data_IF_483356188551
#
_entry.id   IF_483356188551
#
_cell.length_a   1.000
_cell.length_b   1.000
_cell.length_c   1.000
_cell.angle_alpha   90.00
_cell.angle_beta   90.00
_cell.angle_gamma   90.00
#
_symmetry.space_group_name_H-M   'P 1'
#
loop_
_entity.id
_entity.type
_entity.pdbx_description
1 polymer ?
#
# COMPACT_ATOMS: atom_id res chain seq x y z
N UNK A 1 2.36 18.55 -5.84
CA UNK A 1 2.31 17.64 -4.61
C UNK A 1 2.66 16.24 -5.30
N UNK A 2 3.25 15.05 -5.11
CA UNK A 2 3.05 13.80 -5.66
C UNK A 2 2.12 13.39 -4.47
N UNK A 3 1.21 12.43 -5.15
CA UNK A 3 0.26 11.48 -4.34
C UNK A 3 0.35 9.93 -4.39
N UNK A 4 0.15 8.98 -3.45
CA UNK A 4 0.68 7.53 -4.04
C UNK A 4 -0.37 7.22 -3.02
N UNK A 5 -1.32 6.03 -4.09
CA UNK A 5 -2.10 4.94 -3.14
C UNK A 5 -1.44 3.76 -3.25
N UNK A 6 -1.21 3.13 -1.73
CA UNK A 6 -0.99 1.63 -1.98
C UNK A 6 -2.24 1.02 -1.68
N UNK A 7 -2.52 -0.31 -2.52
CA UNK A 7 -3.27 -1.22 -2.30
C UNK A 7 -3.15 -2.81 -2.53
N UNK A 8 -4.14 -3.28 -1.11
CA UNK A 8 -4.08 -4.67 -1.00
C UNK A 8 -5.63 -5.13 -0.97
N UNK A 9 -5.53 -6.35 -1.01
CA UNK A 9 -6.97 -7.33 -0.64
C UNK A 9 -8.06 -6.31 0.11
N UNK A 10 -7.58 -6.02 1.01
CA UNK A 10 -8.59 -6.12 2.44
C UNK A 10 -8.38 -4.39 3.03
N UNK A 11 -7.11 -4.01 2.48
CA UNK A 11 -6.28 -2.99 3.20
C UNK A 11 -6.41 -2.64 5.28
N UNK A 12 -6.08 -4.20 5.64
CA UNK A 12 -5.95 -4.08 6.72
C UNK A 12 -3.97 -4.41 6.80
N UNK A 13 -3.77 -5.33 6.34
CA UNK A 13 -2.32 -5.56 6.40
C UNK A 13 -1.66 -4.78 5.45
N UNK A 14 -1.09 -5.65 4.13
CA UNK A 14 -0.09 -4.42 3.46
C UNK A 14 0.17 -3.52 3.09
N UNK A 15 -0.83 -2.83 2.20
CA UNK A 15 -1.31 -1.63 2.01
C UNK A 15 -1.07 -0.69 3.35
N UNK A 16 -1.91 -0.92 4.61
CA UNK A 16 -1.22 -0.27 5.69
C UNK A 16 -0.14 0.15 6.12
N UNK A 17 0.84 -1.27 5.76
CA UNK A 17 2.52 -1.26 6.06
C UNK A 17 3.39 -0.39 5.49
N UNK A 18 2.77 -0.49 4.01
CA UNK A 18 3.46 0.23 3.34
C UNK A 18 2.71 1.83 3.33
N UNK A 19 2.22 1.77 3.53
CA UNK A 19 1.26 3.49 3.41
C UNK A 19 2.57 3.91 4.88
N UNK A 20 2.94 3.77 5.97
CA UNK A 20 3.65 4.12 6.73
C UNK A 20 4.73 3.44 7.14
N UNK A 21 5.51 2.62 6.37
CA UNK A 21 6.83 2.68 5.99
C UNK A 21 7.36 3.34 5.25
N UNK A 22 6.43 4.10 4.12
CA UNK A 22 6.63 5.08 2.98
C UNK A 22 6.56 6.60 3.44
N UNK A 23 5.64 6.45 4.85
CA UNK A 23 5.73 7.90 5.63
C UNK A 23 6.93 8.20 6.23
N UNK A 24 7.64 7.20 6.80
CA UNK A 24 8.52 7.03 7.42
C UNK A 24 9.92 7.71 6.62
N UNK A 25 9.76 6.74 5.79
CA UNK A 25 10.49 6.75 4.86
C UNK A 25 11.00 8.35 4.53
N UNK A 26 9.79 8.78 4.07
CA UNK A 26 9.21 10.18 3.44
C UNK A 26 10.08 11.48 4.13
N UNK A 27 9.68 11.09 5.55
CA UNK A 27 9.76 11.88 7.17
C UNK A 27 11.54 11.92 7.03
N UNK A 28 12.13 11.31 6.87
CA UNK A 28 13.77 10.51 6.93
C UNK A 28 14.50 11.34 6.03
N UNK A 29 13.53 11.47 4.80
CA UNK A 29 14.58 12.09 3.21
C UNK A 29 14.49 13.80 3.83
N UNK A 30 13.16 14.19 4.22
CA UNK A 30 12.83 15.60 4.37
C UNK A 30 12.12 16.00 3.41
N UNK A 31 11.40 14.95 3.00
CA UNK A 31 10.21 15.16 1.60
C UNK A 31 8.70 14.88 2.03
N UNK A 32 8.22 14.71 3.53
CA UNK A 32 6.90 14.37 3.76
C UNK A 32 6.23 15.97 3.45
N UNK A 33 6.76 16.56 2.83
CA UNK A 33 5.49 17.65 2.63
C UNK A 33 5.61 17.77 1.56
N UNK A 34 6.40 17.26 0.73
CA UNK A 34 5.88 16.83 -0.84
C UNK A 34 5.77 15.62 -1.61
N UNK A 35 4.93 14.82 -0.82
CA UNK A 35 4.31 13.35 -1.06
C UNK A 35 3.39 13.10 -0.20
N UNK A 36 2.39 13.21 -0.47
CA UNK A 36 0.76 12.36 0.05
C UNK A 36 1.01 10.87 0.14
N UNK A 37 0.33 10.14 1.31
CA UNK A 37 0.66 8.29 0.98
C UNK A 37 -0.77 8.30 1.85
N UNK A 38 -1.35 7.35 0.97
CA UNK A 38 -2.30 6.62 1.49
C UNK A 38 -2.53 5.58 1.57
N UNK A 39 -3.66 4.39 1.38
CA UNK A 39 -4.40 2.97 1.26
C UNK A 39 -5.31 2.75 0.86
N UNK A 40 -5.68 1.81 -0.22
CA UNK A 40 -7.45 1.83 -0.09
C UNK A 40 -7.09 -0.32 -0.04
N UNK A 41 -8.01 -0.81 -0.17
CA UNK A 41 -8.69 -2.08 -0.16
C UNK A 41 -9.33 -2.16 -1.97
N UNK A 42 -8.51 -3.07 -3.03
CA UNK A 42 -9.65 -3.45 -3.91
C UNK A 42 -10.93 -4.63 -3.58
N UNK A 43 -10.87 -5.06 -2.65
CA UNK A 43 -12.16 -5.24 -2.20
C UNK A 43 -13.53 -4.87 -1.08
N UNK A 44 -14.35 -5.60 -0.42
CA UNK A 44 -14.93 -4.73 0.57
C UNK A 44 -15.31 -5.34 1.58
N UNK A 45 -13.90 -6.72 1.37
CA UNK A 45 -14.05 -7.83 2.90
C UNK A 45 -14.01 -6.86 4.18
N UNK A 46 -12.94 -6.29 4.45
CA UNK A 46 -13.40 -5.45 5.50
C UNK A 46 -13.61 -4.51 5.91
N UNK A 47 -15.10 -4.24 5.45
CA UNK A 47 -15.66 -2.93 5.22
C UNK A 47 -17.35 -3.48 5.43
N UNK A 48 -17.59 -3.20 6.70
CA UNK A 48 -18.42 -4.10 7.16
C UNK A 48 -19.79 -2.88 7.54
N UNK A 49 -21.17 -2.76 6.90
CA UNK A 49 -22.23 -1.82 7.10
C UNK A 49 -21.27 -0.64 7.04
N UNK A 50 -20.64 -0.56 5.62
CA UNK A 50 -20.28 0.69 5.36
C UNK A 50 -19.01 1.48 6.48
N UNK A 51 -18.33 0.36 7.21
CA UNK A 51 -17.34 0.53 8.27
C UNK A 51 -16.34 0.47 7.55
N UNK A 52 -14.80 0.62 7.69
CA UNK A 52 -13.81 -0.13 7.51
C UNK A 52 -13.19 -0.97 9.30
N UNK A 53 -12.89 -2.12 8.91
CA UNK A 53 -11.99 -2.25 10.02
C UNK A 53 -10.40 -1.94 10.23
N UNK A 54 -9.94 -1.91 10.97
CA UNK A 54 -8.88 -1.20 11.62
C UNK A 54 -7.34 -2.38 11.40
N UNK A 55 -6.24 -1.62 10.93
CA UNK A 55 -5.32 -2.74 10.54
C UNK A 55 -4.86 -3.23 11.85
N UNK A 56 -4.66 -5.27 10.80
CA UNK A 56 -4.58 -6.38 11.59
C UNK A 56 -3.94 -5.66 13.04
N UNK A 57 -4.07 -6.85 13.94
CA UNK A 57 -3.22 -6.30 14.76
C UNK A 57 -1.61 -7.01 14.97
N UNK A 58 -1.45 -8.07 13.96
CA UNK A 58 -0.27 -8.40 13.76
C UNK A 58 0.40 -7.27 12.60
N UNK A 59 -0.37 -6.59 11.83
CA UNK A 59 0.34 -5.81 11.14
C UNK A 59 1.04 -4.39 12.26
N UNK A 60 0.19 -4.57 13.08
CA UNK A 60 0.67 -2.94 14.57
C UNK A 60 1.56 -3.14 14.92
N UNK A 61 1.93 -4.92 15.27
CA UNK A 61 3.23 -5.51 15.92
C UNK A 61 4.09 -5.34 15.38
N UNK A 62 4.05 -5.87 13.95
CA UNK A 62 5.40 -5.52 12.75
C UNK A 62 5.79 -4.37 12.96
N UNK A 63 4.77 -3.17 12.32
CA UNK A 63 5.59 -2.00 12.42
C UNK A 63 6.15 -1.63 13.75
N UNK A 64 5.28 -1.41 15.03
CA UNK A 64 6.01 -1.65 16.20
C UNK A 64 7.52 -2.06 16.70
N UNK A 65 7.23 -3.04 16.13
CA UNK A 65 8.51 -3.94 16.42
C UNK A 65 10.25 -3.67 15.75
N UNK A 66 9.67 -3.10 14.54
CA UNK A 66 10.70 -2.45 13.30
C UNK A 66 10.59 -0.80 13.56
N UNK A 67 10.13 -0.39 14.53
CA UNK A 67 10.17 1.39 14.93
C UNK A 67 9.27 2.07 14.20
N UNK A 68 8.36 1.46 13.57
CA UNK A 68 8.09 2.38 12.50
C UNK A 68 6.32 3.47 12.78
N UNK A 69 6.47 4.62 12.82
CA UNK A 69 5.04 4.91 14.09
C UNK A 69 3.85 4.48 12.80
N UNK A 70 2.87 4.78 13.48
CA UNK A 70 1.42 4.89 12.84
C UNK A 70 0.35 5.37 13.81
N UNK A 71 -0.60 5.79 12.87
CA UNK A 71 -1.66 6.10 13.62
C UNK A 71 -2.98 5.38 13.28
N UNK A 72 -4.16 5.65 13.56
CA UNK A 72 -5.28 4.94 13.51
C UNK A 72 -5.52 4.93 12.41
N UNK A 73 -5.95 3.71 11.44
CA UNK A 73 -6.46 3.76 9.93
C UNK A 73 -7.65 2.43 10.03
N UNK A 74 -8.35 2.91 9.11
CA UNK A 74 -9.26 1.82 8.41
C UNK A 74 -9.24 1.64 7.21
N UNK A 75 -9.86 0.30 6.68
CA UNK A 75 -9.97 -0.04 5.37
C UNK A 75 -10.92 0.87 4.80
N UNK A 76 -10.68 1.03 3.84
CA UNK A 76 -11.89 1.45 2.56
C UNK A 76 -11.46 1.27 1.34
N UNK A 77 -12.69 1.35 0.31
CA UNK A 77 -12.40 0.84 -0.86
C UNK A 77 -12.14 1.92 -1.73
N UNK A 78 -11.35 1.03 -2.80
CA UNK A 78 -10.55 1.81 -4.08
C UNK A 78 -11.62 1.99 -4.70
N UNK A 79 -11.97 3.72 -5.53
CA UNK A 79 -12.66 4.48 -6.07
C UNK A 79 -12.47 4.40 -7.48
N UNK A 80 -13.05 4.72 -8.64
CA UNK A 80 -12.63 5.46 -10.07
C UNK A 80 -11.89 6.35 -9.84
N UNK A 81 -12.57 7.41 -9.49
CA UNK A 81 -12.04 8.73 -9.42
C UNK A 81 -10.62 9.12 -8.45
N UNK A 82 -10.19 7.91 -7.42
CA UNK A 82 -8.63 7.59 -6.74
C UNK A 82 -7.87 7.59 -8.25
N UNK A 83 -8.01 6.66 -9.50
CA UNK A 83 -6.87 6.96 -10.50
C UNK A 83 -6.86 8.55 -10.77
N UNK A 84 -7.47 9.56 -11.39
CA UNK A 84 -7.10 10.87 -11.34
C UNK A 84 -6.72 11.81 -10.12
N UNK A 85 -6.59 10.70 -9.09
CA UNK A 85 -6.52 11.75 -7.77
C UNK A 85 -5.22 11.39 -7.72
N UNK A 86 -4.85 10.49 -7.64
CA UNK A 86 -3.11 9.68 -7.34
C UNK A 86 -2.51 9.88 -8.61
N UNK A 87 -1.11 9.98 -8.20
CA UNK A 87 -0.21 9.55 -9.25
C UNK A 87 0.81 8.44 -9.28
N UNK A 88 0.92 7.74 -8.39
CA UNK A 88 1.29 6.06 -8.27
C UNK A 88 -0.34 5.45 -7.51
N UNK A 89 -0.63 4.82 -8.46
CA UNK A 89 -1.43 3.49 -7.77
C UNK A 89 -0.72 2.08 -7.64
N UNK A 90 -0.40 1.70 -6.38
CA UNK A 90 0.31 0.45 -6.21
C UNK A 90 0.11 -0.87 -5.82
N UNK A 91 -0.25 -1.76 -6.39
CA UNK A 91 -0.85 -3.12 -5.96
C UNK A 91 0.67 -4.36 -5.45
N UNK A 92 0.15 -4.82 -4.67
CA UNK A 92 1.23 -5.70 -3.62
C UNK A 92 1.64 -6.93 -4.40
N UNK A 93 0.33 -7.61 -5.21
CA UNK A 93 0.21 -9.18 -6.02
C UNK A 93 -0.15 -8.85 -7.19
N UNK A 94 -0.04 -9.58 -8.02
CA UNK A 94 -0.82 -9.82 -9.17
C UNK A 94 -2.24 -9.64 -9.62
N UNK A 95 -3.15 -10.48 -8.58
CA UNK A 95 -4.19 -10.29 -8.02
C UNK A 95 -5.26 -9.00 -7.72
N UNK A 96 -4.12 -8.15 -6.70
CA UNK A 96 -4.48 -7.13 -6.93
C UNK A 96 -4.29 -6.32 -8.08
N UNK A 97 -3.23 -6.36 -8.66
CA UNK A 97 -3.61 -5.10 -9.59
C UNK A 97 -4.36 -5.81 -10.75
N UNK A 98 -4.80 -6.82 -10.88
CA UNK A 98 -5.62 -7.19 -12.28
C UNK A 98 -7.13 -6.42 -11.34
N UNK A 99 -7.56 -6.75 -10.23
CA UNK A 99 -8.78 -5.91 -9.29
C UNK A 99 -8.37 -4.50 -9.58
N UNK A 100 -7.53 -3.71 -9.21
CA UNK A 100 -7.11 -2.27 -9.41
C UNK A 100 -7.42 -1.80 -10.80
N UNK A 101 -6.45 -2.58 -11.65
CA UNK A 101 -6.62 -2.31 -13.40
C UNK A 101 -8.42 -2.22 -13.68
N UNK A 102 -9.44 -3.31 -13.38
CA UNK A 102 -10.87 -2.96 -13.47
C UNK A 102 -11.61 -2.01 -12.88
N UNK A 103 -11.29 -1.48 -11.86
CA UNK A 103 -11.98 -0.83 -10.74
C UNK A 103 -11.33 0.92 -11.41
N UNK A 104 -10.52 1.11 -11.36
CA UNK A 104 -10.10 2.28 -12.41
C UNK A 104 -10.27 1.90 -13.84
N UNK A 105 -10.50 1.49 -14.95
CA UNK A 105 -11.25 1.16 -15.80
C UNK A 105 -10.26 1.27 -16.82
N UNK A 106 -8.87 0.48 -16.95
CA UNK A 106 -7.75 0.56 -17.42
C UNK A 106 -6.28 1.54 -16.78
N UNK A 107 -5.71 1.46 -17.29
CA UNK A 107 -4.64 2.56 -16.84
C UNK A 107 -4.00 3.41 -18.01
N UNK A 108 -4.80 4.44 -18.66
CA UNK A 108 -4.37 5.14 -20.02
C UNK A 108 -3.20 5.90 -19.84
N UNK A 109 -2.81 6.81 -18.44
CA UNK A 109 -2.16 7.18 -17.80
C UNK A 109 -0.81 6.59 -17.59
N UNK A 110 -0.65 5.70 -17.72
CA UNK A 110 0.58 4.32 -16.96
C UNK A 110 1.24 4.99 -15.27
N UNK A 111 -0.09 4.89 -14.07
CA UNK A 111 0.01 4.92 -12.96
C UNK A 111 -0.15 3.68 -12.50
N UNK A 112 -0.01 2.57 -12.94
CA UNK A 112 -0.69 1.38 -11.65
C UNK A 112 0.80 0.45 -12.02
N UNK A 113 1.48 0.20 -10.93
CA UNK A 113 2.51 -0.61 -10.24
C UNK A 113 2.38 -1.83 -9.46
N UNK A 114 2.93 -2.40 -9.38
CA UNK A 114 3.27 -4.08 -8.55
C UNK A 114 4.45 -2.82 -7.89
N UNK A 115 4.69 -3.24 -6.41
CA UNK A 115 5.43 -2.84 -5.47
C UNK A 115 6.79 -2.88 -5.66
N UNK A 116 7.07 -4.05 -5.84
CA UNK A 116 8.54 -4.61 -6.11
C UNK A 116 8.96 -4.29 -7.66
N UNK A 117 8.15 -3.78 -8.21
CA UNK A 117 8.75 -3.26 -9.29
C UNK A 117 9.99 -2.12 -9.34
N UNK A 118 9.40 -1.45 -8.04
CA UNK A 118 10.71 -0.62 -8.01
C UNK A 118 11.83 -0.86 -7.60
N UNK A 119 11.99 -2.39 -6.92
CA UNK A 119 13.03 -3.12 -6.47
C UNK A 119 13.77 -3.85 -7.30
N UNK A 120 13.01 -3.61 -8.73
CA UNK A 120 13.61 -4.52 -9.85
C UNK A 120 13.03 -5.67 -9.98
N UNK A 121 11.77 -6.19 -9.60
CA UNK A 121 11.16 -7.16 -9.66
C UNK A 121 9.76 -7.11 -9.83
N UNK A 122 9.51 -8.45 -10.55
CA UNK A 122 7.86 -8.60 -10.77
C UNK A 122 7.39 -9.09 -10.02
N UNK A 123 8.05 -9.84 -9.08
CA UNK A 123 7.27 -10.73 -8.17
C UNK A 123 6.02 -10.17 -7.22
N UNK A 124 5.20 -10.67 -6.78
CA UNK A 124 4.06 -10.74 -5.47
C UNK A 124 4.29 -10.62 -3.83
N UNK A 125 4.65 -9.81 -3.69
CA UNK A 125 4.75 -9.74 -1.92
C UNK A 125 2.68 -10.68 -1.17
N UNK A 126 3.63 -11.83 -1.31
CA UNK A 126 2.75 -12.77 -0.56
C UNK A 126 1.74 -12.25 0.55
N UNK A 127 0.05 -12.84 0.81
CA UNK A 127 -0.74 -11.72 1.92
C UNK A 127 -0.26 -12.66 3.43
N UNK A 128 -0.01 -12.04 4.02
CA UNK A 128 0.63 -12.41 5.25
C UNK A 128 -0.63 -12.61 6.42
N UNK A 129 -1.79 -12.84 5.78
CA UNK A 129 -3.25 -12.88 6.52
C UNK A 129 -3.14 -14.44 6.16
N UNK A 130 -2.53 -14.93 4.96
CA UNK A 130 -2.31 -16.62 5.23
C UNK A 130 -1.20 -16.80 5.07
N UNK A 131 -0.28 -16.91 4.57
CA UNK A 131 1.17 -17.16 5.32
C UNK A 131 1.17 -16.96 6.52
N UNK A 132 0.83 -16.35 7.94
CA UNK A 132 1.21 -15.22 8.98
C UNK A 132 2.62 -14.84 8.71
N UNK A 133 3.29 -14.68 7.76
CA UNK A 133 4.95 -14.31 7.56
C UNK A 133 5.21 -12.83 7.56
N UNK A 134 4.77 -12.10 8.29
CA UNK A 134 4.40 -10.50 8.53
C UNK A 134 5.66 -9.93 8.74
N UNK A 135 6.98 -11.00 9.00
CA UNK A 135 8.62 -10.27 8.85
C UNK A 135 8.88 -10.22 7.16
N UNK A 136 8.83 -11.20 6.26
CA UNK A 136 9.19 -11.13 4.71
C UNK A 136 7.79 -10.40 3.86
N UNK A 137 6.82 -9.81 4.71
CA UNK A 137 6.31 -8.84 4.00
C UNK A 137 6.72 -7.64 4.15
N UNK A 138 7.01 -7.77 5.69
CA UNK A 138 7.63 -5.97 6.26
C UNK A 138 9.15 -5.79 5.23
N UNK A 139 9.78 -6.91 5.21
CA UNK A 139 11.50 -6.34 4.04
C UNK A 139 11.29 -6.86 2.62
N UNK A 140 9.99 -7.06 2.22
CA UNK A 140 9.97 -6.89 0.67
C UNK A 140 8.87 -5.60 0.19
N UNK A 141 7.89 -5.29 1.71
CA UNK A 141 7.53 -3.79 1.31
C UNK A 141 8.39 -2.42 1.65
N UNK A 142 8.67 -2.59 2.67
CA UNK A 142 10.31 -1.76 2.74
C UNK A 142 11.18 -1.69 1.47
N UNK A 143 11.43 -3.27 1.15
CA UNK A 143 12.46 -2.99 -0.40
C UNK A 143 11.62 -1.82 -1.59
N UNK A 144 10.60 -2.43 -2.01
CA UNK A 144 9.61 -1.38 -2.52
C UNK A 144 9.61 -0.18 -2.50
N UNK A 145 9.07 0.50 -1.19
CA UNK A 145 9.06 1.71 -0.68
C UNK A 145 10.11 2.57 -0.88
N UNK A 146 11.26 1.82 -0.33
CA UNK A 146 12.99 2.50 -0.35
C UNK A 146 13.36 2.64 -2.21
N UNK A 147 12.79 1.78 -3.46
CA UNK A 147 12.92 1.72 -4.77
C UNK A 147 12.08 2.51 -5.07
N UNK A 148 10.85 3.09 -4.54
CA UNK A 148 10.16 3.97 -4.93
C UNK A 148 10.86 5.48 -4.51
N UNK A 149 10.96 5.35 -3.28
CA UNK A 149 11.57 6.98 -2.83
C UNK A 149 12.66 7.42 -3.76
N UNK A 150 13.34 6.52 -4.11
CA UNK A 150 14.63 6.62 -5.28
C UNK A 150 14.11 7.67 -6.55
N UNK A 151 12.90 7.21 -6.84
CA UNK A 151 12.30 7.96 -8.10
C UNK A 151 11.70 9.19 -7.19
N UNK A 152 11.57 9.69 -6.34
CA UNK A 152 10.44 11.00 -5.86
C UNK A 152 11.26 12.52 -5.51
#
# INVERSE_FOLDING_TARGET
MQKILFLCHGNICRSPMAEFIMKQLLAEAGKADQVEVASAAVTGDEIIGGVGNPMDPRAQRELAKNGVPFSQHRARLLTREDYDKYDYLIAMDSENFMAMNQICGGDPERKQYKLLQFAGSYADIDDPWYTNDFDLAFQEISQGCRGLLDQL
#
